data_IF_588473584588
#
_entry.id   IF_588473584588
#
_cell.length_a   1.000
_cell.length_b   1.000
_cell.length_c   1.000
_cell.angle_alpha   90.00
_cell.angle_beta   90.00
_cell.angle_gamma   90.00
#
_symmetry.space_group_name_H-M   'P 1'
#
loop_
_entity.id
_entity.type
_entity.pdbx_description
1 polymer ?
#
# COMPACT_ATOMS: atom_id res chain seq x y z
N UNK A 1 14.21 39.37 11.19
CA UNK A 1 13.78 38.64 10.35
C UNK A 1 14.85 38.75 8.94
N UNK A 2 14.63 39.90 8.67
CA UNK A 2 15.43 39.89 7.45
C UNK A 2 17.66 39.77 7.75
N UNK A 3 17.93 39.90 9.14
CA UNK A 3 19.03 39.28 9.51
C UNK A 3 19.11 37.98 9.56
N UNK A 4 18.26 37.24 10.07
CA UNK A 4 18.25 35.65 9.77
C UNK A 4 18.17 35.05 8.22
N UNK A 5 17.26 36.01 7.33
CA UNK A 5 17.19 35.53 6.08
C UNK A 5 18.72 35.79 5.34
N UNK A 6 19.32 37.03 5.80
CA UNK A 6 20.52 37.67 5.10
C UNK A 6 21.93 36.28 5.53
N UNK A 7 21.73 35.60 7.13
CA UNK A 7 22.59 34.84 7.66
C UNK A 7 22.17 33.77 6.81
N UNK A 8 21.19 33.18 6.75
CA UNK A 8 21.12 31.75 6.02
C UNK A 8 21.25 31.39 4.27
N UNK A 9 20.82 32.92 3.73
CA UNK A 9 21.07 33.07 2.36
C UNK A 9 22.58 33.12 2.47
N UNK A 10 23.63 33.64 3.31
CA UNK A 10 24.77 33.87 3.16
C UNK A 10 25.66 32.55 3.25
N UNK A 11 25.13 31.52 3.77
CA UNK A 11 25.63 30.49 4.77
C UNK A 11 25.40 29.85 3.53
N UNK A 12 23.97 29.23 3.12
CA UNK A 12 23.64 28.87 1.99
C UNK A 12 24.28 29.05 0.27
N UNK A 13 24.68 29.81 0.10
CA UNK A 13 25.46 30.12 -1.21
C UNK A 13 27.08 29.98 -0.94
N UNK A 14 27.52 29.80 0.19
CA UNK A 14 29.01 29.59 0.58
C UNK A 14 29.48 27.97 0.48
N UNK A 15 28.32 27.47 1.61
CA UNK A 15 28.55 25.54 2.11
C UNK A 15 27.17 24.95 1.74
N UNK A 16 26.75 25.95 0.79
CA UNK A 16 25.39 25.06 1.44
C UNK A 16 24.78 23.82 0.51
N UNK A 17 24.26 22.66 0.45
CA UNK A 17 23.46 21.87 -0.88
C UNK A 17 22.71 21.53 -0.77
N UNK A 18 21.75 21.26 -2.20
CA UNK A 18 20.43 20.80 -1.74
C UNK A 18 20.18 19.64 -2.34
N UNK A 19 19.80 18.15 -2.21
CA UNK A 19 19.54 17.02 -2.71
C UNK A 19 18.21 17.19 -2.84
N UNK A 20 18.01 16.95 -4.44
CA UNK A 20 16.80 16.40 -5.20
C UNK A 20 15.84 15.93 -4.09
N UNK A 21 14.46 15.88 -4.36
CA UNK A 21 13.19 15.22 -4.02
C UNK A 21 13.34 13.75 -4.55
N UNK A 22 13.81 12.49 -3.83
CA UNK A 22 14.02 11.08 -4.13
C UNK A 22 13.57 10.57 -3.21
N UNK A 23 14.47 9.25 -2.72
CA UNK A 23 14.60 8.57 -1.30
C UNK A 23 14.87 9.41 0.02
N UNK A 24 15.48 10.05 -0.39
CA UNK A 24 15.52 11.34 0.73
C UNK A 24 15.93 12.76 0.01
N UNK A 25 15.26 13.71 1.13
CA UNK A 25 15.35 15.04 0.74
C UNK A 25 16.40 15.62 1.83
N UNK A 26 17.11 16.84 1.90
CA UNK A 26 18.07 17.35 2.40
C UNK A 26 18.07 18.94 1.82
N UNK A 27 17.94 19.71 2.46
CA UNK A 27 18.85 21.11 2.66
C UNK A 27 19.89 21.29 3.63
N UNK A 28 20.98 21.00 3.23
CA UNK A 28 22.87 21.40 4.15
C UNK A 28 23.14 22.55 3.97
N UNK A 29 24.04 22.76 5.23
CA UNK A 29 24.48 23.97 5.00
C UNK A 29 26.03 23.58 6.06
N UNK A 30 27.07 23.36 5.58
CA UNK A 30 28.35 22.92 6.57
C UNK A 30 29.15 24.08 6.99
N UNK A 31 28.91 23.95 8.31
CA UNK A 31 29.69 24.88 9.47
C UNK A 31 31.33 24.51 9.67
N UNK A 32 31.68 26.22 10.41
CA UNK A 32 32.76 25.77 10.73
C UNK A 32 33.15 25.41 12.07
N UNK A 33 32.15 25.15 12.91
CA UNK A 33 32.34 24.60 14.29
C UNK A 33 30.68 24.50 14.53
N UNK A 34 30.61 23.97 16.09
CA UNK A 34 29.07 23.49 16.81
C UNK A 34 28.65 25.26 17.14
N UNK A 35 29.04 26.20 16.86
CA UNK A 35 28.62 26.94 17.79
C UNK A 35 28.43 27.80 16.92
N UNK A 36 28.36 27.82 15.16
CA UNK A 36 28.03 28.47 13.89
C UNK A 36 26.67 27.48 13.60
N UNK A 37 27.06 26.41 13.65
CA UNK A 37 25.90 25.35 13.30
C UNK A 37 24.47 25.42 13.95
N UNK A 38 24.92 25.96 15.95
CA UNK A 38 23.77 26.05 16.36
C UNK A 38 23.20 27.73 16.09
N UNK A 39 23.63 28.14 15.97
CA UNK A 39 23.49 30.29 15.65
C UNK A 39 22.76 29.45 14.41
N UNK A 40 23.03 29.22 13.56
CA UNK A 40 22.35 29.12 12.40
C UNK A 40 20.82 28.41 12.24
N UNK A 41 21.01 27.43 13.27
CA UNK A 41 19.70 26.40 13.85
C UNK A 41 18.74 28.18 14.24
N UNK A 42 19.90 28.44 15.14
CA UNK A 42 18.14 29.39 15.98
C UNK A 42 17.57 30.75 15.02
N UNK A 43 19.04 30.78 13.88
CA UNK A 43 18.17 31.66 12.71
C UNK A 43 16.82 30.92 12.13
N UNK A 44 17.21 30.11 11.78
CA UNK A 44 16.26 29.35 10.51
C UNK A 44 14.70 28.79 12.07
N UNK A 45 14.81 28.84 13.03
CA UNK A 45 13.62 28.85 14.00
C UNK A 45 12.78 30.24 14.05
N UNK A 46 13.72 31.07 13.69
CA UNK A 46 13.12 32.92 13.74
C UNK A 46 12.79 33.09 12.28
N UNK A 47 12.64 31.88 11.50
CA UNK A 47 12.01 31.77 10.22
C UNK A 47 10.81 31.04 9.79
N UNK A 48 10.80 30.17 11.04
CA UNK A 48 9.16 29.04 11.59
C UNK A 48 10.19 27.89 10.95
N UNK A 49 11.39 28.01 10.92
CA UNK A 49 11.92 26.28 9.78
C UNK A 49 12.83 25.52 10.70
N UNK A 50 12.49 24.23 10.63
CA UNK A 50 12.67 23.29 11.37
C UNK A 50 14.34 22.58 11.14
N UNK A 51 15.03 23.22 11.46
CA UNK A 51 16.91 22.83 11.56
C UNK A 51 17.10 21.82 12.28
N UNK A 52 17.87 21.36 12.04
CA UNK A 52 19.04 20.75 13.36
C UNK A 52 20.42 20.33 12.91
N UNK A 53 21.12 20.82 14.08
CA UNK A 53 22.69 20.39 13.62
C UNK A 53 22.62 19.16 14.04
N UNK A 54 23.95 18.74 13.39
CA UNK A 54 24.75 17.35 12.89
C UNK A 54 26.40 17.37 12.76
N UNK A 55 27.28 16.41 13.77
CA UNK A 55 28.29 16.11 13.20
C UNK A 55 28.46 14.98 12.32
N UNK A 56 29.12 15.35 11.26
CA UNK A 56 29.18 14.61 10.36
C UNK A 56 30.67 14.09 10.34
N UNK A 57 31.17 13.29 10.58
CA UNK A 57 32.77 13.12 10.38
C UNK A 57 33.81 13.61 10.78
N UNK A 58 33.48 14.74 11.84
CA UNK A 58 34.33 15.47 12.14
C UNK A 58 33.87 17.02 11.71
N UNK A 59 33.18 17.37 10.70
CA UNK A 59 32.15 18.56 10.24
C UNK A 59 30.79 18.52 10.95
N UNK A 60 30.59 19.85 11.33
CA UNK A 60 29.76 20.15 11.83
C UNK A 60 28.57 20.48 10.42
N UNK A 61 27.30 20.53 10.86
CA UNK A 61 26.52 20.44 9.59
C UNK A 61 25.12 20.78 9.93
N UNK A 62 24.15 21.92 9.72
CA UNK A 62 22.79 22.35 9.68
C UNK A 62 21.73 21.57 8.49
N UNK A 63 21.28 20.77 9.23
CA UNK A 63 20.05 20.03 7.89
C UNK A 63 18.57 20.23 7.88
N UNK A 64 18.20 20.53 7.49
CA UNK A 64 16.62 20.52 6.71
C UNK A 64 16.14 19.07 6.36
N UNK A 65 15.17 18.40 6.33
CA UNK A 65 15.16 16.74 5.96
C UNK A 65 13.49 17.29 5.62
N UNK A 66 12.51 18.11 6.07
CA UNK A 66 11.23 18.39 5.77
C UNK A 66 11.15 18.92 4.44
N UNK A 67 10.30 18.27 3.02
CA UNK A 67 9.94 19.12 1.91
C UNK A 67 9.66 20.25 2.19
N UNK A 68 8.67 21.09 2.35
CA UNK A 68 8.19 21.75 2.95
C UNK A 68 8.55 22.70 3.58
N UNK A 69 9.49 22.66 4.71
CA UNK A 69 10.28 23.48 5.13
C UNK A 69 11.63 23.87 4.07
N UNK A 70 11.78 22.87 3.41
CA UNK A 70 12.90 23.01 2.68
C UNK A 70 12.52 24.19 1.37
N UNK A 71 11.23 24.10 0.66
CA UNK A 71 10.59 24.93 -0.17
C UNK A 71 10.38 26.29 0.55
N UNK A 72 9.92 26.20 1.92
CA UNK A 72 9.59 27.56 2.47
C UNK A 72 11.17 27.84 2.77
N UNK A 73 12.07 27.28 2.95
CA UNK A 73 13.37 28.32 3.35
C UNK A 73 14.42 28.95 1.80
N UNK A 74 14.05 28.08 0.37
CA UNK A 74 14.76 28.48 -0.73
C UNK A 74 13.40 29.43 -1.17
N UNK A 75 12.32 29.64 -0.33
CA UNK A 75 11.37 31.00 -0.81
C UNK A 75 12.18 32.53 0.46
N UNK A 76 12.12 32.04 1.64
CA UNK A 76 13.10 32.83 2.38
C UNK A 76 14.11 33.39 1.51
N UNK A 77 14.83 32.66 1.32
CA UNK A 77 15.91 33.21 0.22
C UNK A 77 16.27 33.65 -0.44
N UNK A 78 14.78 33.74 -1.61
CA UNK A 78 14.94 34.50 -2.53
C UNK A 78 15.01 33.55 -3.98
N UNK A 79 15.19 32.34 -3.68
CA UNK A 79 15.88 31.40 -4.91
C UNK A 79 14.52 30.80 -5.35
N UNK A 80 13.53 31.78 -6.46
CA UNK A 80 12.29 31.59 -6.85
C UNK A 80 12.24 30.59 -7.68
N UNK A 81 13.31 30.40 -9.23
CA UNK A 81 13.78 29.15 -9.75
C UNK A 81 13.78 27.82 -8.93
N UNK A 82 14.19 28.30 -7.92
CA UNK A 82 14.70 27.08 -7.54
C UNK A 82 13.31 26.16 -6.80
N UNK A 83 13.12 27.21 -6.36
CA UNK A 83 11.74 26.62 -5.21
C UNK A 83 10.33 26.30 -5.93
N UNK A 84 10.59 26.87 -7.68
CA UNK A 84 9.29 26.10 -8.84
C UNK A 84 9.99 24.73 -9.22
N UNK A 85 11.36 24.18 -9.40
CA UNK A 85 11.95 23.63 -9.60
C UNK A 85 11.99 22.31 -8.81
N UNK A 86 11.83 22.39 -6.96
CA UNK A 86 11.66 22.10 -6.10
C UNK A 86 10.18 21.23 -5.83
N UNK A 87 9.16 21.90 -6.32
CA UNK A 87 8.10 21.85 -6.25
C UNK A 87 7.64 20.63 -7.22
N UNK A 88 7.57 21.34 -8.63
CA UNK A 88 7.53 19.98 -9.57
C UNK A 88 7.52 19.11 -9.43
N UNK A 89 9.39 19.06 -8.69
CA UNK A 89 9.74 17.50 -8.59
C UNK A 89 9.22 16.63 -7.51
N UNK A 90 8.61 17.71 -6.41
CA UNK A 90 8.20 17.03 -5.16
C UNK A 90 6.27 16.16 -5.36
N UNK A 91 5.55 17.51 -6.67
CA UNK A 91 4.46 17.05 -6.66
C UNK A 91 4.89 15.78 -7.74
N UNK A 92 5.72 15.43 -8.87
CA UNK A 92 5.63 14.49 -9.14
C UNK A 92 6.07 13.34 -8.72
N UNK A 93 6.63 13.40 -7.93
CA UNK A 93 7.06 12.25 -6.68
C UNK A 93 6.33 11.58 -6.19
N UNK A 94 5.14 12.47 -5.58
CA UNK A 94 3.64 12.19 -4.83
C UNK A 94 2.75 11.83 -5.60
N UNK A 95 2.60 12.20 -6.83
CA UNK A 95 1.96 11.57 -8.06
C UNK A 95 1.98 10.27 -7.93
N UNK A 96 3.21 9.64 -8.13
CA UNK A 96 4.07 8.57 -8.52
C UNK A 96 3.98 7.72 -7.61
N UNK A 97 4.32 8.13 -6.07
CA UNK A 97 4.16 7.52 -5.18
C UNK A 97 2.64 6.92 -5.07
N UNK A 98 1.80 8.07 -4.79
CA UNK A 98 0.35 7.55 -4.87
C UNK A 98 0.03 6.74 -5.71
N UNK A 99 0.06 6.70 -7.25
CA UNK A 99 0.00 5.52 -8.68
C UNK A 99 0.27 4.41 -7.87
N UNK A 100 1.75 4.29 -7.22
CA UNK A 100 2.24 3.19 -7.37
C UNK A 100 1.96 2.43 -6.26
N UNK A 101 1.57 3.11 -4.92
CA UNK A 101 0.69 1.96 -3.75
C UNK A 101 -0.48 1.51 -4.29
N UNK A 102 -1.44 2.15 -5.17
CA UNK A 102 -2.64 2.00 -5.80
C UNK A 102 -2.58 0.90 -6.55
N UNK A 103 -1.47 0.13 -7.97
CA UNK A 103 -1.57 -0.19 -8.25
C UNK A 103 -0.53 -1.85 -7.42
N UNK A 104 -0.27 -1.16 -6.36
CA UNK A 104 0.78 -2.50 -5.81
C UNK A 104 -1.16 -3.18 -5.14
N UNK A 105 -1.76 -2.14 -4.59
CA UNK A 105 -2.78 -2.44 -3.64
C UNK A 105 -3.93 -3.21 -4.85
N UNK A 106 -4.00 -3.08 -6.00
CA UNK A 106 -4.71 -3.73 -6.70
C UNK A 106 -4.15 -4.68 -6.79
N UNK A 107 -3.00 -5.21 -7.20
CA UNK A 107 -2.29 -6.36 -7.30
C UNK A 107 -2.30 -7.26 -6.23
N UNK A 108 -2.29 -6.75 -4.88
CA UNK A 108 -2.26 -7.13 -3.64
C UNK A 108 -3.12 -8.01 -3.90
N UNK A 109 -4.48 -7.37 -3.65
CA UNK A 109 -5.88 -7.51 -3.44
C UNK A 109 -6.94 -8.42 -4.71
N UNK A 110 -5.81 -8.33 -6.15
CA UNK A 110 -6.44 -9.19 -6.92
C UNK A 110 -5.88 -10.81 -6.57
N UNK A 111 -4.69 -10.74 -6.66
CA UNK A 111 -4.16 -12.32 -6.35
C UNK A 111 -4.41 -12.56 -4.63
N UNK A 112 -4.78 -11.83 -3.62
CA UNK A 112 -5.74 -12.48 -2.67
C UNK A 112 -7.08 -13.06 -3.34
N UNK A 113 -7.80 -12.33 -3.91
CA UNK A 113 -8.97 -12.53 -4.39
C UNK A 113 -9.10 -14.08 -5.27
N UNK A 114 -8.44 -14.14 -6.49
CA UNK A 114 -8.08 -15.39 -7.16
C UNK A 114 -7.77 -16.76 -6.28
N UNK A 115 -6.85 -16.42 -5.12
CA UNK A 115 -6.48 -17.38 -4.41
C UNK A 115 -7.36 -18.28 -3.50
N UNK A 116 -8.47 -17.03 -2.94
CA UNK A 116 -9.56 -17.47 -1.99
C UNK A 116 -10.83 -18.06 -3.14
N UNK A 117 -10.95 -17.11 -4.27
CA UNK A 117 -11.53 -18.04 -5.82
C UNK A 117 -11.40 -19.32 -5.65
N UNK A 118 -10.18 -20.09 -6.05
CA UNK A 118 -9.78 -21.32 -6.49
C UNK A 118 -10.19 -22.39 -5.29
N UNK A 119 -9.35 -21.52 -3.39
CA UNK A 119 -9.57 -22.16 -2.65
C UNK A 119 -11.57 -22.69 -2.39
N UNK A 120 -12.13 -21.97 -2.67
CA UNK A 120 -13.54 -21.44 -2.43
C UNK A 120 -13.71 -22.98 -3.58
N UNK A 121 -13.50 -23.00 -4.48
CA UNK A 121 -13.90 -23.63 -5.74
C UNK A 121 -13.32 -25.33 -5.60
N UNK A 122 -12.61 -25.35 -5.08
CA UNK A 122 -11.68 -26.64 -4.52
C UNK A 122 -13.01 -27.66 -3.12
N UNK A 123 -13.39 -26.79 -2.40
CA UNK A 123 -14.48 -26.76 -1.06
C UNK A 123 -15.42 -26.47 -1.79
N UNK A 124 -15.96 -25.96 -2.66
CA UNK A 124 -17.50 -26.57 -2.96
C UNK A 124 -17.47 -27.58 -3.69
N UNK A 125 -16.34 -27.98 -4.83
CA UNK A 125 -16.65 -29.25 -5.36
C UNK A 125 -16.47 -30.30 -4.19
N UNK A 126 -15.56 -30.41 -3.60
CA UNK A 126 -16.06 -31.84 -2.11
C UNK A 126 -17.23 -31.83 -1.76
N UNK A 127 -18.13 -30.35 -0.91
CA UNK A 127 -19.35 -30.27 -0.81
C UNK A 127 -20.60 -30.82 -1.46
N UNK A 128 -20.18 -30.55 -2.75
CA UNK A 128 -21.09 -31.45 -3.72
C UNK A 128 -21.29 -33.06 -3.98
N UNK A 129 -19.45 -33.39 -3.66
CA UNK A 129 -19.24 -34.88 -3.85
C UNK A 129 -20.17 -35.56 -2.30
N UNK A 130 -20.14 -34.80 -0.91
CA UNK A 130 -20.36 -35.36 0.17
C UNK A 130 -22.20 -35.11 0.34
N UNK A 131 -22.94 -34.40 -0.41
CA UNK A 131 -24.12 -33.72 -0.22
C UNK A 131 -24.90 -34.64 -0.91
N UNK A 132 -24.23 -34.82 -2.30
CA UNK A 132 -24.89 -35.60 -3.21
C UNK A 132 -26.02 -35.05 -3.46
N UNK A 133 -27.39 -36.04 -3.58
CA UNK A 133 -28.50 -35.94 -3.79
C UNK A 133 -29.06 -34.82 -2.43
N UNK A 134 -28.62 -34.76 -1.36
CA UNK A 134 -28.91 -33.78 -0.13
C UNK A 134 -29.18 -32.77 -0.50
N UNK A 135 -28.24 -32.11 -1.20
CA UNK A 135 -28.01 -30.59 -1.58
C UNK A 135 -29.69 -29.82 -2.11
N UNK A 136 -29.81 -29.09 -1.15
CA UNK A 136 -30.95 -27.81 -1.45
C UNK A 136 -30.29 -27.42 -2.67
N UNK A 137 -31.22 -27.51 -4.15
CA UNK A 137 -31.19 -26.89 -5.48
C UNK A 137 -30.62 -25.51 -5.30
N UNK A 138 -31.10 -24.65 -4.70
CA UNK A 138 -30.46 -23.26 -4.51
C UNK A 138 -29.24 -23.14 -4.38
N UNK A 139 -28.32 -23.85 -3.23
CA UNK A 139 -27.30 -23.90 -2.64
C UNK A 139 -26.35 -24.92 -3.85
N UNK A 140 -26.87 -25.78 -4.70
CA UNK A 140 -26.32 -26.49 -5.53
C UNK A 140 -25.84 -25.70 -7.06
N UNK A 141 -26.96 -24.71 -7.06
CA UNK A 141 -27.06 -23.93 -8.63
C UNK A 141 -25.70 -23.20 -8.01
N UNK A 142 -25.41 -22.32 -6.72
CA UNK A 142 -24.17 -21.56 -6.55
C UNK A 142 -23.14 -22.48 -6.52
N UNK A 143 -22.77 -23.54 -5.90
CA UNK A 143 -21.93 -24.20 -6.14
C UNK A 143 -21.14 -25.22 -7.70
N UNK A 144 -22.48 -24.91 -8.54
CA UNK A 144 -22.26 -25.51 -9.87
C UNK A 144 -21.78 -23.94 -10.62
N UNK A 145 -21.88 -22.96 -10.13
CA UNK A 145 -21.69 -21.15 -10.79
C UNK A 145 -20.48 -21.23 -10.52
N UNK A 146 -20.03 -21.71 -9.13
CA UNK A 146 -18.68 -21.70 -8.68
C UNK A 146 -17.06 -22.31 -9.32
N UNK A 147 -18.28 -23.80 -9.64
CA UNK A 147 -17.13 -24.64 -10.85
C UNK A 147 -16.59 -24.28 -11.66
N UNK A 148 -18.27 -23.88 -12.45
CA UNK A 148 -17.50 -23.57 -13.91
C UNK A 148 -17.31 -21.51 -13.82
N UNK A 149 -17.30 -20.99 -12.88
CA UNK A 149 -15.95 -19.46 -13.18
C UNK A 149 -15.41 -19.65 -11.57
N UNK A 150 -14.42 -20.48 -11.76
CA UNK A 150 -12.92 -20.77 -10.91
C UNK A 150 -12.79 -19.24 -10.10
N UNK A 151 -12.25 -18.82 -11.25
CA UNK A 151 -11.54 -17.69 -10.80
C UNK A 151 -12.44 -16.61 -10.82
N UNK A 152 -13.54 -16.31 -11.28
CA UNK A 152 -14.90 -14.84 -11.18
C UNK A 152 -14.86 -14.68 -9.38
N UNK A 153 -14.64 -13.02 -9.27
CA UNK A 153 -14.97 -12.60 -8.00
C UNK A 153 -16.60 -12.80 -7.61
N UNK A 154 -16.88 -13.31 -6.32
CA UNK A 154 -18.53 -13.75 -5.89
C UNK A 154 -19.17 -12.22 -6.50
N UNK A 155 -18.96 -11.07 -6.84
CA UNK A 155 -19.66 -10.00 -7.77
C UNK A 155 -20.03 -10.68 -9.01
N UNK A 156 -18.89 -11.08 -9.82
CA UNK A 156 -19.19 -11.55 -10.69
C UNK A 156 -19.88 -12.93 -10.91
N UNK A 157 -19.75 -13.94 -10.04
CA UNK A 157 -20.64 -14.91 -10.31
C UNK A 157 -22.20 -14.39 -9.60
N UNK A 158 -22.44 -13.32 -8.74
CA UNK A 158 -23.49 -12.53 -8.37
C UNK A 158 -24.23 -12.44 -10.18
N UNK A 159 -24.13 -11.50 -10.63
CA UNK A 159 -24.13 -11.20 -12.10
C UNK A 159 -23.77 -12.23 -13.34
N UNK A 160 -23.58 -13.74 -12.97
CA UNK A 160 -23.91 -14.79 -13.47
C UNK A 160 -25.34 -15.60 -13.41
N UNK A 161 -25.45 -15.38 -12.11
CA UNK A 161 -25.97 -16.11 -11.58
C UNK A 161 -28.06 -15.38 -12.18
N UNK A 162 -28.80 -16.96 -12.48
CA UNK A 162 -30.33 -16.42 -12.87
C UNK A 162 -31.22 -17.44 -11.55
N UNK A 163 -31.97 -16.22 -11.32
CA UNK A 163 -31.55 -15.12 -11.34
C UNK A 163 -30.50 -14.03 -10.91
N UNK A 164 -29.81 -12.92 -11.07
CA UNK A 164 -28.72 -12.18 -10.78
C UNK A 164 -29.17 -12.18 -9.13
N UNK A 165 -27.65 -12.24 -8.54
CA UNK A 165 -27.49 -12.30 -6.50
C UNK A 165 -26.80 -11.30 -6.68
N UNK A 166 -26.77 -10.30 -5.04
CA UNK A 166 -26.23 -9.82 -4.88
C UNK A 166 -24.84 -10.58 -4.32
N UNK A 167 -23.46 -10.34 -4.41
CA UNK A 167 -22.14 -10.66 -4.03
C UNK A 167 -22.27 -11.64 -2.55
N UNK A 168 -23.17 -10.86 -1.80
CA UNK A 168 -23.34 -11.39 -0.28
C UNK A 168 -24.43 -12.63 -0.71
N UNK A 169 -25.49 -12.53 -1.58
CA UNK A 169 -26.31 -13.64 -1.39
C UNK A 169 -25.54 -15.16 -1.94
N UNK A 170 -24.44 -14.32 -2.55
CA UNK A 170 -23.86 -15.82 -3.25
C UNK A 170 -22.78 -16.26 -2.66
N UNK A 171 -22.40 -15.31 -1.86
CA UNK A 171 -21.35 -15.90 -0.23
C UNK A 171 -22.03 -16.41 0.80
N UNK A 172 -23.46 -15.97 1.05
CA UNK A 172 -24.06 -16.39 1.93
C UNK A 172 -24.56 -18.59 1.52
N UNK A 173 -24.68 -18.49 -0.03
CA UNK A 173 -25.41 -19.88 -0.35
C UNK A 173 -23.98 -20.37 -0.32
N UNK A 174 -22.94 -20.12 -0.73
CA UNK A 174 -21.18 -21.09 -0.73
C UNK A 174 -21.23 -21.69 0.95
N UNK A 175 -21.39 -20.45 1.64
CA UNK A 175 -20.97 -20.20 3.27
C UNK A 175 -21.37 -21.69 3.45
N UNK A 176 -23.45 -21.44 3.51
CA UNK A 176 -24.14 -22.36 4.09
C UNK A 176 -24.36 -24.24 3.20
N UNK A 177 -23.97 -23.75 1.67
CA UNK A 177 -23.47 -25.33 1.24
C UNK A 177 -21.89 -26.01 1.93
N UNK A 178 -20.95 -25.24 2.14
CA UNK A 178 -19.95 -25.95 2.82
C UNK A 178 -20.14 -25.86 4.70
N UNK A 179 -20.74 -25.43 5.10
CA UNK A 179 -21.52 -25.72 6.80
C UNK A 179 -22.29 -27.01 6.53
N UNK A 180 -23.04 -27.11 5.24
CA UNK A 180 -23.98 -28.22 5.39
C UNK A 180 -23.44 -29.92 4.82
N UNK A 181 -21.95 -29.50 4.56
CA UNK A 181 -21.21 -30.46 3.72
C UNK A 181 -20.11 -30.64 5.21
N UNK A 182 -19.82 -29.89 5.48
CA UNK A 182 -19.12 -30.62 6.81
C UNK A 182 -19.06 -31.11 8.19
N UNK A 183 -21.00 -30.82 7.87
CA UNK A 183 -21.67 -31.13 9.00
C UNK A 183 -22.23 -32.93 8.85
N UNK A 184 -22.15 -32.75 7.28
CA UNK A 184 -22.48 -34.39 7.35
C UNK A 184 -21.35 -35.22 6.72
N UNK A 185 -19.69 -34.98 6.62
CA UNK A 185 -18.89 -34.98 6.72
C UNK A 185 -18.58 -35.84 7.78
N UNK A 186 -18.62 -34.88 9.05
CA UNK A 186 -18.82 -35.33 10.38
C UNK A 186 -19.35 -36.21 11.08
N UNK A 187 -21.01 -36.72 10.38
CA UNK A 187 -21.85 -37.66 11.22
C UNK A 187 -21.22 -39.01 10.21
N UNK A 188 -20.56 -38.79 8.90
CA UNK A 188 -20.59 -39.70 8.40
C UNK A 188 -18.92 -40.51 8.59
N UNK A 189 -18.24 -39.83 9.35
CA UNK A 189 -16.59 -40.01 9.83
C UNK A 189 -15.65 -39.75 8.60
N UNK A 190 -15.96 -39.24 7.71
CA UNK A 190 -15.40 -38.35 6.47
C UNK A 190 -14.58 -37.39 6.64
N UNK A 191 -13.50 -37.22 5.95
CA UNK A 191 -12.68 -35.96 5.70
C UNK A 191 -13.86 -34.87 5.27
N UNK A 192 -13.65 -33.59 6.07
CA UNK A 192 -14.56 -32.42 5.47
C UNK A 192 -14.60 -31.86 4.28
N UNK A 193 -14.42 -30.51 4.14
CA UNK A 193 -14.29 -29.83 2.50
C UNK A 193 -12.74 -29.44 2.88
N UNK A 194 -12.57 -29.07 3.62
CA UNK A 194 -10.81 -28.90 4.04
C UNK A 194 -9.64 -29.55 3.46
N UNK A 195 -10.16 -30.85 3.10
CA UNK A 195 -9.42 -32.16 3.39
C UNK A 195 -8.34 -31.81 2.29
N UNK A 196 -9.04 -31.14 1.10
CA UNK A 196 -7.98 -31.89 -0.62
C UNK A 196 -7.34 -29.95 -0.96
N UNK A 197 -7.57 -29.05 0.13
CA UNK A 197 -7.34 -27.90 -0.35
C UNK A 197 -5.28 -27.77 -0.41
N UNK A 198 -4.91 -28.29 0.37
CA UNK A 198 -3.31 -28.55 0.23
C UNK A 198 -2.83 -29.56 -0.92
N UNK A 199 -3.54 -29.65 -1.92
CA UNK A 199 -2.84 -30.67 -3.15
C UNK A 199 -3.44 -29.58 -4.18
N UNK A 200 -4.56 -29.27 -4.26
CA UNK A 200 -4.76 -28.72 -5.45
C UNK A 200 -4.35 -26.70 -5.23
N UNK A 201 -4.26 -26.27 -4.17
CA UNK A 201 -3.51 -24.77 -4.30
C UNK A 201 -1.75 -25.06 -4.18
N UNK A 202 -0.95 -26.45 -4.23
CA UNK A 202 0.22 -26.25 -5.17
C UNK A 202 0.17 -26.47 -6.46
N UNK A 203 -0.46 -27.05 -6.97
CA UNK A 203 -0.96 -27.38 -8.81
C UNK A 203 -1.13 -26.26 -9.18
N UNK A 204 -1.83 -24.96 -8.19
CA UNK A 204 -2.62 -23.90 -9.04
C UNK A 204 -1.81 -22.48 -8.84
N UNK A 205 -0.60 -22.83 -8.35
CA UNK A 205 0.44 -21.93 -7.78
C UNK A 205 1.99 -22.19 -8.79
N UNK A 206 2.14 -22.93 -9.73
CA UNK A 206 2.95 -23.73 -10.67
C UNK A 206 2.75 -23.36 -11.83
N UNK A 207 1.48 -22.99 -12.26
CA UNK A 207 0.94 -22.68 -13.62
C UNK A 207 1.13 -21.03 -13.88
#
# INVERSE_FOLDING_TARGET
TCDAEAAWRGAFLAHGSLTEPGRSSSLEVTCPGPEAALALVGAARRLSIAAKAREVRGVDRVVVRDGDAIGALLTRLGAHESVLAWEERRMRREVRATANRLANFDDANLRRSARAAVAAGARVQRALEILADDVPEHLAAAGRLRMEHKQASLEELGALADPPLTKDAVAGRIRRLLAMADKRAGDLGIPGTEANLSEELADNLAG
#
